data_IF_535407502676
#
_entry.id   IF_535407502676
#
_cell.length_a   1.000
_cell.length_b   1.000
_cell.length_c   1.000
_cell.angle_alpha   90.00
_cell.angle_beta   90.00
_cell.angle_gamma   90.00
#
_symmetry.space_group_name_H-M   'P 1'
#
loop_
_entity.id
_entity.type
_entity.pdbx_description
1 polymer ?
#
# COMPACT_ATOMS: atom_id res chain seq x y z
N UNK A 1 -9.48 -21.07 -17.95
CA UNK A 1 -10.40 -19.73 -18.73
C UNK A 1 -9.65 -18.70 -18.23
N UNK A 2 -9.22 -17.95 -19.04
CA UNK A 2 -7.77 -16.43 -19.50
C UNK A 2 -8.83 -15.65 -19.83
N UNK A 3 -9.17 -14.53 -18.97
CA UNK A 3 -9.27 -13.67 -19.12
C UNK A 3 -8.36 -12.90 -19.38
N UNK A 4 -8.38 -12.35 -20.49
CA UNK A 4 -7.30 -11.26 -21.23
C UNK A 4 -7.90 -10.31 -20.45
N UNK A 5 -7.22 -9.37 -19.95
CA UNK A 5 -7.15 -7.88 -19.69
C UNK A 5 -6.53 -7.24 -20.91
N UNK A 6 -7.33 -6.51 -21.33
CA UNK A 6 -7.16 -5.77 -22.93
C UNK A 6 -5.06 -4.94 -21.71
N UNK A 7 -4.48 -4.56 -23.04
CA UNK A 7 -3.18 -3.87 -23.06
C UNK A 7 -3.97 -2.24 -22.27
N UNK A 8 -3.28 -1.59 -22.03
CA UNK A 8 -3.26 -0.24 -21.42
C UNK A 8 -3.83 0.58 -22.36
N UNK A 9 -4.31 0.77 -23.15
CA UNK A 9 -4.38 1.91 -24.21
C UNK A 9 -6.64 1.49 -24.65
N UNK A 10 -6.83 0.48 -24.02
CA UNK A 10 -8.01 0.17 -24.53
C UNK A 10 -9.16 0.55 -22.60
N UNK A 11 -8.69 0.52 -21.86
CA UNK A 11 -9.31 0.95 -20.64
C UNK A 11 -10.55 2.19 -20.38
N UNK A 12 -11.75 2.10 -20.92
CA UNK A 12 -12.93 2.46 -20.78
C UNK A 12 -13.08 2.15 -19.16
N UNK A 13 -13.04 3.05 -18.81
CA UNK A 13 -13.02 2.87 -17.08
C UNK A 13 -14.90 3.58 -17.01
N UNK A 14 -16.05 2.56 -17.40
CA UNK A 14 -16.98 2.48 -16.95
C UNK A 14 -17.63 1.28 -16.18
N UNK A 15 -17.75 1.18 -15.14
CA UNK A 15 -18.01 -0.30 -14.59
C UNK A 15 -19.57 -0.08 -14.30
N UNK A 16 -19.88 -1.46 -14.28
CA UNK A 16 -21.40 -1.23 -14.22
C UNK A 16 -21.51 -2.45 -13.03
N UNK A 17 -22.04 -2.49 -11.69
CA UNK A 17 -22.57 -2.76 -10.46
C UNK A 17 -23.14 -4.48 -10.92
N UNK A 18 -22.39 -5.43 -9.91
CA UNK A 18 -23.03 -6.49 -10.16
C UNK A 18 -22.91 -7.27 -8.72
N UNK A 19 -24.14 -7.55 -7.82
CA UNK A 19 -24.10 -7.78 -6.28
C UNK A 19 -23.90 -9.45 -6.42
N UNK A 20 -22.54 -9.87 -6.13
CA UNK A 20 -23.26 -11.57 -5.46
C UNK A 20 -22.80 -11.92 -4.06
N UNK A 21 -23.39 -12.64 -3.28
CA UNK A 21 -23.08 -12.59 -1.64
C UNK A 21 -21.88 -13.41 -1.42
N UNK A 22 -21.41 -13.03 -0.19
CA UNK A 22 -20.27 -13.43 0.37
C UNK A 22 -20.45 -15.11 1.18
N UNK A 23 -19.54 -15.85 0.44
CA UNK A 23 -19.55 -17.39 2.09
C UNK A 23 -18.36 -17.02 2.59
N UNK A 24 -18.67 -17.57 4.31
CA UNK A 24 -18.04 -17.52 5.36
C UNK A 24 -17.13 -18.64 4.75
N UNK A 25 -15.69 -18.25 5.34
CA UNK A 25 -14.61 -19.18 5.44
C UNK A 25 -13.99 -18.94 7.03
N UNK A 26 -13.82 -20.34 7.78
CA UNK A 26 -13.66 -20.25 8.94
C UNK A 26 -12.22 -20.64 8.85
N UNK A 27 -11.34 -19.53 9.52
CA UNK A 27 -9.51 -19.86 9.72
C UNK A 27 -9.35 -20.55 10.60
N UNK A 28 -8.26 -21.50 10.68
CA UNK A 28 -7.51 -22.47 11.72
C UNK A 28 -6.41 -22.04 12.03
N UNK A 29 -6.56 -21.43 13.25
CA UNK A 29 -5.58 -20.53 13.69
C UNK A 29 -3.83 -21.45 14.15
N UNK A 30 -2.69 -20.87 13.15
CA UNK A 30 -1.54 -21.47 13.71
C UNK A 30 -0.78 -20.46 14.99
N UNK A 31 -0.74 -21.10 15.92
CA UNK A 31 -0.02 -20.56 16.99
C UNK A 31 1.74 -20.83 16.61
N UNK A 32 2.60 -19.71 16.35
CA UNK A 32 3.80 -19.70 16.70
C UNK A 32 4.54 -18.86 17.44
N UNK A 33 5.41 -19.01 18.64
CA UNK A 33 6.08 -18.51 19.25
C UNK A 33 6.76 -17.10 19.29
N UNK A 34 6.56 -16.45 19.37
CA UNK A 34 7.55 -15.32 19.08
C UNK A 34 8.42 -15.09 20.38
N UNK A 35 9.94 -14.95 19.88
CA UNK A 35 10.79 -15.26 20.83
C UNK A 35 10.87 -13.61 21.53
N UNK A 36 11.08 -13.68 22.60
CA UNK A 36 10.83 -12.19 23.70
C UNK A 36 12.37 -12.06 23.26
N UNK A 37 12.89 -10.90 22.65
CA UNK A 37 13.72 -10.05 22.65
C UNK A 37 13.04 -8.98 23.23
N UNK A 38 14.07 -8.61 24.37
CA UNK A 38 14.00 -7.87 25.09
C UNK A 38 13.86 -5.91 24.79
N UNK A 39 13.34 -5.33 24.07
CA UNK A 39 13.43 -4.02 23.40
C UNK A 39 13.48 -2.98 24.63
N UNK A 40 14.55 -2.73 25.71
CA UNK A 40 14.51 -1.36 26.47
C UNK A 40 13.68 -0.23 25.48
N UNK A 41 12.09 -0.09 26.28
CA UNK A 41 11.52 0.70 25.52
C UNK A 41 11.78 1.98 26.64
N UNK A 42 12.80 2.14 27.77
CA UNK A 42 12.62 3.09 28.72
C UNK A 42 13.40 4.53 28.50
N UNK A 43 13.79 4.37 27.67
CA UNK A 43 14.63 5.83 27.00
C UNK A 43 14.07 6.76 25.78
N UNK A 44 13.25 5.88 25.01
CA UNK A 44 12.74 6.43 23.49
C UNK A 44 11.10 6.98 23.83
N UNK A 45 10.88 8.32 23.32
CA UNK A 45 9.52 8.71 23.07
C UNK A 45 9.13 9.91 24.05
N UNK A 46 9.70 10.39 24.92
CA UNK A 46 9.50 11.15 26.32
C UNK A 46 9.39 12.50 25.53
N UNK A 47 9.49 12.85 24.14
CA UNK A 47 9.53 14.17 23.44
C UNK A 47 8.94 14.04 21.64
N UNK A 48 8.23 13.19 21.73
CA UNK A 48 6.91 13.38 20.78
C UNK A 48 5.88 13.66 21.02
N UNK A 49 5.77 14.57 20.79
CA UNK A 49 4.03 15.02 21.23
C UNK A 49 3.01 15.32 19.95
N UNK A 50 3.65 14.52 18.68
CA UNK A 50 2.91 14.62 17.53
C UNK A 50 2.39 13.85 17.51
N UNK A 51 1.02 14.12 17.37
CA UNK A 51 -0.36 13.37 17.19
C UNK A 51 -0.09 11.65 16.41
N UNK A 52 -0.48 10.22 16.48
CA UNK A 52 -0.21 9.62 15.72
C UNK A 52 -0.68 9.83 14.14
N UNK A 53 -0.22 10.08 13.24
CA UNK A 53 -0.37 10.02 12.20
C UNK A 53 -0.83 8.80 11.20
N UNK A 54 -2.35 8.85 10.92
CA UNK A 54 -2.73 8.14 10.35
C UNK A 54 -2.21 7.38 8.44
N UNK A 55 -2.13 6.20 8.88
CA UNK A 55 -1.77 5.90 7.82
C UNK A 55 -2.95 6.36 6.62
N UNK A 56 -2.25 7.07 5.25
CA UNK A 56 -2.70 7.35 4.04
C UNK A 56 -2.76 6.56 3.15
N UNK A 57 -1.48 5.93 2.57
CA UNK A 57 -1.42 5.20 1.35
C UNK A 57 -0.04 4.54 1.60
N UNK A 58 -0.09 3.20 0.58
CA UNK A 58 1.04 2.15 0.65
C UNK A 58 1.42 2.47 -1.30
N UNK A 59 2.91 2.63 -1.27
CA UNK A 59 3.09 1.83 -2.89
C UNK A 59 4.14 0.72 -2.83
N UNK A 60 3.81 -0.31 -3.99
CA UNK A 60 4.27 -1.49 -3.79
C UNK A 60 4.98 -1.49 -5.71
N UNK A 61 6.02 -1.83 -5.77
CA UNK A 61 6.71 -2.10 -6.92
C UNK A 61 6.26 -3.36 -7.33
N UNK A 62 5.72 -3.28 -8.53
CA UNK A 62 5.15 -4.84 -9.10
C UNK A 62 5.46 -5.47 -10.97
N UNK A 63 6.34 -6.13 -10.72
CA UNK A 63 6.50 -6.59 -12.67
C UNK A 63 5.83 -6.65 -13.20
N UNK A 64 4.03 -7.19 -12.92
CA UNK A 64 3.06 -7.18 -13.46
C UNK A 64 1.79 -6.11 -13.14
N UNK A 65 1.39 -4.87 -13.87
CA UNK A 65 0.73 -4.22 -13.38
C UNK A 65 -1.04 -4.49 -13.51
N UNK A 66 -1.04 -5.48 -14.22
CA UNK A 66 -2.48 -5.62 -14.97
C UNK A 66 -2.78 -6.65 -14.23
N UNK A 67 -2.07 -7.88 -13.34
CA UNK A 67 -2.12 -8.68 -12.82
C UNK A 67 -2.38 -8.29 -11.26
N UNK A 68 -1.54 -7.31 -10.86
CA UNK A 68 -1.39 -7.38 -9.31
C UNK A 68 -3.22 -6.20 -9.46
N UNK A 69 -3.15 -5.21 -9.95
CA UNK A 69 -4.46 -4.70 -10.49
C UNK A 69 -5.46 -5.37 -10.14
N UNK A 70 -5.47 -6.89 -11.20
CA UNK A 70 -6.54 -7.98 -10.74
C UNK A 70 -6.71 -8.49 -9.84
N UNK A 71 -5.47 -8.81 -8.72
CA UNK A 71 -5.56 -9.29 -7.60
C UNK A 71 -6.00 -8.83 -6.58
N UNK A 72 -5.87 -7.32 -6.71
CA UNK A 72 -5.87 -6.57 -5.58
C UNK A 72 -7.33 -6.36 -5.61
N UNK A 73 -7.93 -5.91 -7.14
CA UNK A 73 -9.19 -6.20 -7.29
C UNK A 73 -10.18 -7.22 -6.82
N UNK A 74 -10.08 -8.08 -7.02
CA UNK A 74 -11.01 -9.53 -6.73
C UNK A 74 -10.76 -9.78 -5.61
N UNK A 75 -9.65 -9.74 -5.08
CA UNK A 75 -9.20 -10.52 -3.26
C UNK A 75 -9.86 -9.16 -2.36
N UNK A 76 -9.52 -7.79 -2.69
CA UNK A 76 -9.47 -6.82 -1.79
C UNK A 76 -10.53 -5.80 -2.02
N UNK A 77 -11.03 -6.27 -3.04
CA UNK A 77 -12.65 -5.07 -4.07
C UNK A 77 -11.58 -3.63 -3.81
N UNK A 78 -10.30 -3.26 -4.28
CA UNK A 78 -9.94 -2.18 -4.76
C UNK A 78 -10.36 -1.69 -5.90
N UNK A 79 -10.73 -0.22 -6.09
CA UNK A 79 -10.95 -0.11 -7.68
C UNK A 79 -9.79 1.07 -8.09
N UNK A 80 -9.49 0.74 -9.66
CA UNK A 80 -8.34 1.52 -9.62
C UNK A 80 -9.28 3.23 -10.01
N UNK A 81 -8.47 4.06 -9.11
CA UNK A 81 -9.23 5.76 -9.38
C UNK A 81 -8.26 6.73 -10.80
N UNK A 82 -7.42 6.14 -10.73
CA UNK A 82 -6.65 7.10 -11.54
C UNK A 82 -4.88 5.73 -11.36
N UNK A 83 -4.41 6.06 -12.79
CA UNK A 83 -3.35 5.66 -13.48
C UNK A 83 -3.34 5.56 -15.15
N UNK A 84 -2.32 4.97 -15.63
CA UNK A 84 -0.98 4.81 -17.07
C UNK A 84 -0.67 3.48 -16.87
N UNK A 85 -0.14 3.27 -18.16
CA UNK A 85 0.70 1.83 -18.01
C UNK A 85 2.05 1.71 -17.32
N UNK A 86 2.26 2.86 -15.99
CA UNK A 86 3.54 2.43 -15.74
C UNK A 86 3.16 2.32 -13.74
N UNK A 87 2.03 3.12 -13.86
CA UNK A 87 1.43 3.14 -12.24
C UNK A 87 -0.53 3.14 -12.18
N UNK A 88 -0.53 2.41 -10.75
CA UNK A 88 -2.12 2.36 -11.05
C UNK A 88 -2.46 2.71 -9.34
N UNK A 89 -3.37 3.63 -8.86
CA UNK A 89 -3.54 4.17 -8.16
C UNK A 89 -5.09 3.71 -7.42
N UNK A 90 -5.11 2.83 -6.64
CA UNK A 90 -6.58 2.27 -6.02
C UNK A 90 -7.03 2.12 -4.63
N UNK A 91 -7.74 2.02 -4.71
CA UNK A 91 -9.00 2.80 -3.30
C UNK A 91 -10.31 1.72 -3.27
N UNK A 92 -10.15 1.46 -1.93
CA UNK A 92 -11.63 0.80 -1.27
C UNK A 92 -12.55 1.92 -0.17
N UNK A 93 -11.91 2.89 -0.03
CA UNK A 93 -12.93 3.96 0.66
C UNK A 93 -12.83 4.84 -0.12
N UNK A 94 -13.08 5.91 0.27
CA UNK A 94 -13.35 7.88 -0.11
C UNK A 94 -12.46 8.61 -0.19
N UNK A 95 -10.79 7.87 0.41
CA UNK A 95 -9.83 8.26 0.38
C UNK A 95 -9.52 8.74 -1.37
N UNK A 96 -8.60 9.31 -1.83
CA UNK A 96 -7.96 9.21 -3.26
C UNK A 96 -7.71 8.04 -3.63
N UNK A 97 -6.53 7.36 -2.58
CA UNK A 97 -5.85 6.41 -3.08
C UNK A 97 -5.51 5.30 -1.57
N UNK A 98 -5.55 4.42 -1.27
CA UNK A 98 -4.67 3.75 -0.21
C UNK A 98 -3.80 2.63 -0.74
N UNK A 99 -3.54 2.36 -1.96
CA UNK A 99 -2.48 1.26 -2.63
C UNK A 99 -1.88 1.83 -3.72
N UNK A 100 -0.75 2.09 -3.67
CA UNK A 100 -0.09 2.38 -5.46
C UNK A 100 0.56 1.42 -6.02
N UNK A 101 0.53 0.62 -6.93
CA UNK A 101 0.81 -0.16 -8.06
C UNK A 101 1.81 0.62 -9.21
N UNK A 102 3.11 0.21 -8.88
CA UNK A 102 4.25 0.81 -9.85
C UNK A 102 4.83 -0.30 -10.27
N UNK A 103 4.55 -0.15 -11.97
CA UNK A 103 5.49 -1.24 -12.52
C UNK A 103 6.93 -1.23 -12.57
N UNK A 104 7.91 -2.49 -12.44
CA UNK A 104 9.53 -2.21 -12.59
C UNK A 104 9.75 -2.39 -13.67
N UNK A 105 10.76 -2.30 -14.30
CA UNK A 105 11.71 -2.51 -15.91
C UNK A 105 11.59 -3.79 -15.07
N UNK A 106 11.86 -4.23 -14.01
CA UNK A 106 12.67 -5.56 -13.75
C UNK A 106 11.79 -6.80 -14.06
N UNK A 107 12.33 -7.67 -15.44
CA UNK A 107 11.18 -9.17 -15.63
C UNK A 107 11.46 -10.08 -14.83
N UNK A 108 13.05 -10.00 -14.12
CA UNK A 108 13.27 -11.51 -13.25
C UNK A 108 12.73 -11.24 -11.84
N UNK A 109 12.13 -12.79 -11.71
CA UNK A 109 11.46 -12.75 -10.25
C UNK A 109 12.34 -12.46 -9.31
N UNK A 110 12.40 -11.68 -8.09
CA UNK A 110 13.45 -10.99 -7.39
C UNK A 110 13.34 -12.21 -6.19
N UNK A 111 14.10 -12.81 -5.65
CA UNK A 111 14.40 -13.78 -4.69
C UNK A 111 13.47 -13.79 -3.64
N UNK A 112 12.88 -14.57 -2.97
CA UNK A 112 12.03 -14.51 -1.84
C UNK A 112 12.62 -13.70 -0.80
N UNK A 113 12.13 -13.20 0.09
CA UNK A 113 12.26 -12.02 0.67
C UNK A 113 13.03 -10.56 0.15
N UNK A 114 13.21 -10.68 -0.91
CA UNK A 114 13.91 -9.09 -1.75
C UNK A 114 12.38 -7.81 -1.17
N UNK A 115 13.24 -6.82 -1.08
CA UNK A 115 12.21 -5.81 -0.70
C UNK A 115 11.46 -5.30 -1.58
N UNK A 116 9.93 -5.25 -1.83
CA UNK A 116 8.98 -4.68 -2.92
C UNK A 116 8.24 -3.45 -2.05
N UNK A 117 8.37 -3.05 -0.85
CA UNK A 117 7.77 -1.65 -0.67
C UNK A 117 8.79 -0.75 -0.81
N UNK A 118 7.86 0.02 -1.63
CA UNK A 118 8.33 1.65 -2.13
C UNK A 118 8.39 2.49 -0.99
N UNK A 119 7.43 2.99 -0.43
CA UNK A 119 7.63 3.78 0.74
C UNK A 119 5.69 3.37 1.47
N UNK A 120 5.83 3.62 2.35
CA UNK A 120 4.50 4.03 3.48
C UNK A 120 4.15 5.68 3.90
N UNK A 121 3.28 6.07 2.99
CA UNK A 121 2.83 7.62 3.56
C UNK A 121 2.00 7.97 4.63
N UNK A 122 1.94 8.47 5.68
CA UNK A 122 1.34 8.89 6.60
C UNK A 122 0.79 10.56 6.40
N UNK A 123 -0.50 10.75 7.12
CA UNK A 123 -1.16 11.96 6.82
C UNK A 123 -1.01 12.78 7.85
N UNK A 124 -0.74 13.97 7.79
CA UNK A 124 0.22 14.92 8.37
C UNK A 124 -0.48 16.03 8.35
N UNK A 125 -1.97 16.23 7.54
CA UNK A 125 -2.93 17.54 8.09
C UNK A 125 -2.54 18.60 8.34
N UNK A 126 -2.05 19.47 8.48
CA UNK A 126 -2.09 21.10 9.33
C UNK A 126 -0.29 21.02 10.11
N UNK A 127 0.41 19.70 10.16
CA UNK A 127 1.79 19.36 11.05
C UNK A 127 2.21 19.26 10.23
N UNK A 128 2.70 19.12 8.90
CA UNK A 128 3.73 18.98 7.72
C UNK A 128 4.60 19.62 7.98
N UNK A 129 4.93 21.05 7.93
CA UNK A 129 5.67 22.13 8.02
C UNK A 129 6.34 22.16 9.64
N UNK A 130 5.70 21.56 10.63
CA UNK A 130 6.04 21.46 12.01
C UNK A 130 6.91 20.11 12.28
N UNK A 131 6.53 19.27 11.22
CA UNK A 131 7.12 18.12 11.33
C UNK A 131 8.15 18.43 10.79
N UNK A 132 8.19 18.72 9.48
CA UNK A 132 9.65 19.15 8.47
C UNK A 132 10.87 19.64 9.83
N UNK A 133 10.12 20.89 9.79
CA UNK A 133 10.83 22.03 11.41
C UNK A 133 11.71 20.84 12.23
N UNK A 134 10.85 20.16 12.89
CA UNK A 134 11.54 19.31 13.98
C UNK A 134 12.15 18.06 13.22
N UNK A 135 12.04 17.42 12.33
CA UNK A 135 13.18 16.40 12.22
C UNK A 135 14.33 17.53 11.35
N UNK A 136 14.52 18.20 10.73
CA UNK A 136 15.21 18.94 10.31
C UNK A 136 16.31 19.64 11.58
N UNK A 137 15.41 19.88 12.52
CA UNK A 137 15.91 20.26 13.67
C UNK A 137 17.02 19.46 14.83
N UNK A 138 16.54 17.59 14.10
CA UNK A 138 17.28 16.32 15.04
C UNK A 138 18.12 15.94 13.59
N UNK A 139 18.30 16.74 12.58
CA UNK A 139 19.73 16.31 11.79
C UNK A 139 18.96 15.24 10.72
N UNK A 140 18.07 15.45 10.30
CA UNK A 140 16.90 14.60 9.28
C UNK A 140 16.54 15.37 8.18
N UNK A 141 17.18 14.73 6.96
CA UNK A 141 16.95 15.55 5.81
C UNK A 141 16.02 14.68 4.84
N UNK A 142 14.83 15.31 4.25
CA UNK A 142 14.18 14.67 3.01
C UNK A 142 14.59 14.00 1.86
N UNK A 143 14.54 12.83 1.92
CA UNK A 143 15.13 11.95 1.36
C UNK A 143 14.69 12.30 -0.43
#
# INVERSE_FOLDING_TARGET
>A
MNVLYPAPDDLDFHARSRSRRRGRIEGRQRTHPHPKGEFDDSQALSGCSDPAHRLSHMVLRVRNLARSIAWYHDVVGMEVVHGNPMIAFMSHDEEHHRLALLQTSVEEEAPEGSPGLDHVAFDTFGDLLSTYKRLVGLGMQPY
#
